data_IF_265790195173
#
_entry.id   IF_265790195173
#
_cell.length_a   1.000
_cell.length_b   1.000
_cell.length_c   1.000
_cell.angle_alpha   90.00
_cell.angle_beta   90.00
_cell.angle_gamma   90.00
#
_symmetry.space_group_name_H-M   'P 1'
#
loop_
_entity.id
_entity.type
_entity.pdbx_description
1 polymer ?
#
# COMPACT_ATOMS: atom_id res chain seq x y z
N UNK A 1 -21.28 -3.86 -1.50
CA UNK A 1 -21.31 -5.14 -0.51
C UNK A 1 -22.74 -5.35 0.09
N UNK A 2 -23.56 -5.88 -0.62
CA UNK A 2 -24.31 -6.58 0.38
C UNK A 2 -24.69 -7.84 -0.07
N UNK A 3 -23.44 -8.79 -0.42
CA UNK A 3 -23.86 -10.38 -0.97
C UNK A 3 -22.41 -11.01 0.08
N UNK A 4 -21.57 -10.49 0.28
CA UNK A 4 -20.35 -11.45 0.89
C UNK A 4 -20.81 -11.68 2.53
N UNK A 5 -21.83 -11.23 3.04
CA UNK A 5 -21.91 -11.20 3.94
C UNK A 5 -22.77 -12.76 5.33
N UNK A 6 -23.42 -12.97 4.40
CA UNK A 6 -24.86 -14.07 4.86
C UNK A 6 -25.98 -13.06 5.68
N UNK A 7 -26.33 -13.99 6.07
CA UNK A 7 -27.83 -13.29 6.59
C UNK A 7 -27.56 -13.04 8.18
N UNK A 8 -26.02 -12.42 8.51
CA UNK A 8 -25.82 -12.35 9.83
C UNK A 8 -25.99 -10.76 9.81
N UNK A 9 -26.92 -10.39 11.04
CA UNK A 9 -27.34 -8.74 11.51
C UNK A 9 -25.87 -8.59 12.09
N UNK A 10 -25.16 -7.52 11.27
CA UNK A 10 -23.84 -6.68 11.89
C UNK A 10 -24.07 -5.44 12.58
N UNK A 11 -25.53 -5.10 12.89
CA UNK A 11 -25.66 -3.64 13.16
C UNK A 11 -24.50 -3.17 14.96
N UNK A 12 -24.15 -4.55 15.21
CA UNK A 12 -23.57 -4.06 16.81
C UNK A 12 -22.14 -4.47 16.71
N UNK A 13 -21.39 -5.20 15.59
CA UNK A 13 -20.54 -5.38 15.18
C UNK A 13 -19.40 -4.21 15.09
N UNK A 14 -17.88 -4.29 16.08
CA UNK A 14 -16.99 -3.33 15.57
C UNK A 14 -16.17 -3.42 14.55
N UNK A 15 -16.01 -2.68 13.05
CA UNK A 15 -14.96 -3.02 12.78
C UNK A 15 -13.70 -2.07 12.98
N UNK A 16 -12.41 -2.86 13.03
CA UNK A 16 -11.40 -2.20 13.45
C UNK A 16 -10.24 -2.16 11.97
N UNK A 17 -9.30 -0.78 11.81
CA UNK A 17 -8.39 -1.17 10.98
C UNK A 17 -7.04 -0.86 11.65
N UNK A 18 -5.73 -1.57 11.97
CA UNK A 18 -4.72 -1.45 12.41
C UNK A 18 -4.10 0.17 12.05
N UNK A 19 -3.35 1.13 11.96
CA UNK A 19 -2.16 1.86 11.45
C UNK A 19 -1.17 1.41 12.65
N UNK A 20 0.09 0.93 11.91
CA UNK A 20 1.03 0.62 12.98
C UNK A 20 2.50 1.21 12.05
N UNK A 21 2.22 2.22 11.42
CA UNK A 21 2.92 3.41 10.34
C UNK A 21 3.80 4.18 11.20
N UNK A 22 5.01 4.35 11.85
CA UNK A 22 5.43 5.21 12.46
C UNK A 22 5.29 6.98 12.71
N UNK A 23 4.80 6.88 13.30
CA UNK A 23 4.12 8.79 13.64
C UNK A 23 5.33 8.96 14.90
N UNK A 24 6.23 10.40 14.33
CA UNK A 24 7.11 10.83 14.98
C UNK A 24 5.84 12.30 16.10
N UNK A 25 5.49 11.48 17.35
CA UNK A 25 4.60 12.67 18.14
C UNK A 25 5.42 13.87 18.82
N UNK A 26 6.48 13.78 18.64
CA UNK A 26 7.12 15.64 18.69
C UNK A 26 8.22 15.58 17.95
N UNK A 27 7.97 17.23 17.68
CA UNK A 27 8.92 17.69 16.85
C UNK A 27 10.23 17.60 17.43
N UNK A 28 11.30 17.39 16.83
CA UNK A 28 12.69 17.48 17.10
C UNK A 28 13.33 16.08 18.01
N UNK A 29 13.13 15.36 18.30
CA UNK A 29 13.00 13.76 18.58
C UNK A 29 13.44 12.88 18.01
N UNK A 30 14.96 12.58 17.87
CA UNK A 30 15.91 11.35 17.54
C UNK A 30 15.71 10.38 18.19
N UNK A 31 14.25 9.78 18.53
CA UNK A 31 13.64 8.47 18.92
C UNK A 31 12.78 8.10 18.09
N UNK A 32 13.11 6.89 17.66
CA UNK A 32 12.21 6.55 16.56
C UNK A 32 11.03 6.24 17.16
N UNK A 33 10.02 6.00 18.05
CA UNK A 33 9.08 5.79 18.90
C UNK A 33 7.99 5.44 17.87
N UNK A 34 7.80 4.55 17.77
CA UNK A 34 6.54 3.85 16.60
C UNK A 34 5.22 3.44 17.00
N UNK A 35 4.13 4.28 17.29
CA UNK A 35 2.62 4.09 17.53
C UNK A 35 2.04 3.15 17.01
N UNK A 36 1.18 2.59 17.93
CA UNK A 36 0.41 1.33 17.03
C UNK A 36 -0.96 2.00 17.56
N UNK A 37 -1.97 2.19 16.46
CA UNK A 37 -3.32 3.24 16.49
C UNK A 37 -3.76 1.97 15.84
N UNK A 38 -5.51 2.33 16.52
CA UNK A 38 -6.71 1.80 15.56
C UNK A 38 -7.97 2.32 15.11
N UNK A 39 -8.54 2.44 14.09
CA UNK A 39 -9.14 3.29 13.39
C UNK A 39 -10.80 2.41 13.74
N UNK A 40 -11.53 3.31 14.09
CA UNK A 40 -13.03 2.44 13.80
C UNK A 40 -13.71 2.59 13.01
N UNK A 41 -13.82 1.81 11.69
CA UNK A 41 -14.56 1.83 10.36
C UNK A 41 -16.48 1.97 10.14
N UNK A 42 -16.75 1.77 11.77
CA UNK A 42 -18.15 2.46 12.07
C UNK A 42 -18.29 3.45 11.47
N UNK A 43 -17.71 4.31 11.75
CA UNK A 43 -17.57 5.86 11.51
C UNK A 43 -17.10 6.32 10.21
N UNK A 44 -18.06 7.17 10.02
CA UNK A 44 -18.15 7.80 8.17
C UNK A 44 -16.50 8.55 8.40
N UNK A 45 -15.53 8.11 6.89
CA UNK A 45 -14.63 8.83 6.52
C UNK A 45 -14.08 9.83 7.17
N UNK A 46 -15.06 11.13 6.75
CA UNK A 46 -14.90 12.42 7.18
C UNK A 46 -14.57 12.20 8.82
N UNK A 47 -15.12 11.09 9.67
CA UNK A 47 -15.25 11.56 11.42
C UNK A 47 -13.73 10.56 11.84
N UNK A 48 -13.52 9.38 11.09
CA UNK A 48 -12.45 7.98 11.81
C UNK A 48 -11.76 8.90 11.20
N UNK A 49 -10.68 9.66 11.30
CA UNK A 49 -9.41 9.88 10.88
C UNK A 49 -9.25 10.97 12.27
N UNK A 50 -10.31 11.74 12.69
CA UNK A 50 -9.91 12.69 13.65
C UNK A 50 -9.13 12.08 14.70
N UNK A 51 -8.16 12.99 15.42
CA UNK A 51 -7.59 12.50 16.49
C UNK A 51 -8.68 11.69 17.83
N UNK A 52 -9.51 12.73 18.00
CA UNK A 52 -10.43 12.11 19.07
C UNK A 52 -11.10 11.04 18.77
N UNK A 53 -10.55 10.38 17.51
CA UNK A 53 -11.64 8.98 16.64
C UNK A 53 -10.42 8.00 16.69
N UNK A 54 -9.20 8.15 17.01
CA UNK A 54 -8.18 7.35 16.48
C UNK A 54 -7.76 6.97 17.53
N UNK A 55 -7.97 5.13 18.07
CA UNK A 55 -7.45 4.57 19.48
C UNK A 55 -5.93 4.72 19.33
N UNK A 56 -5.55 4.85 20.50
CA UNK A 56 -4.05 4.32 20.86
C UNK A 56 -4.28 2.76 20.98
N UNK A 57 -3.49 1.61 20.72
CA UNK A 57 -3.06 0.50 20.83
C UNK A 57 -1.98 0.29 22.01
N UNK A 58 -0.70 0.67 21.00
CA UNK A 58 0.45 0.41 22.35
C UNK A 58 1.56 1.59 21.36
N UNK A 59 2.86 0.90 22.09
CA UNK A 59 4.17 1.87 21.79
C UNK A 59 5.34 0.90 21.60
N UNK A 60 5.45 0.82 19.84
CA UNK A 60 7.08 0.29 19.97
C UNK A 60 8.19 0.93 20.28
N UNK A 61 8.95 0.62 21.12
CA UNK A 61 9.89 1.56 21.89
C UNK A 61 11.02 1.68 20.09
N UNK A 62 11.75 2.95 20.22
CA UNK A 62 12.93 3.20 19.14
C UNK A 62 14.51 3.24 19.71
N UNK A 63 15.38 3.31 19.21
CA UNK A 63 15.52 3.48 17.80
C UNK A 63 15.69 2.40 16.82
N UNK A 64 16.37 1.26 17.22
CA UNK A 64 15.99 0.47 16.23
C UNK A 64 15.02 -0.50 15.77
N UNK A 65 15.16 -0.50 14.51
CA UNK A 65 13.78 -1.81 13.94
C UNK A 65 13.67 -2.84 15.13
N UNK A 66 12.94 -3.66 15.74
CA UNK A 66 12.57 -4.37 16.50
C UNK A 66 12.34 -5.45 15.80
N UNK A 67 13.27 -6.74 15.60
CA UNK A 67 13.37 -7.33 14.94
C UNK A 67 11.73 -8.98 15.09
N UNK A 68 10.91 -8.18 15.77
CA UNK A 68 9.52 -8.64 15.77
C UNK A 68 8.33 -8.08 16.32
N UNK A 69 8.58 -7.21 15.41
CA UNK A 69 7.25 -6.10 15.57
C UNK A 69 5.58 -6.99 15.70
N UNK A 70 5.59 -7.63 15.35
CA UNK A 70 4.14 -8.64 15.43
C UNK A 70 4.04 -9.22 16.64
N UNK A 71 4.92 -9.12 17.56
CA UNK A 71 5.14 -9.23 18.92
C UNK A 71 4.23 -8.42 19.58
N UNK A 72 4.15 -7.27 19.04
CA UNK A 72 3.51 -6.21 20.12
C UNK A 72 1.61 -6.02 19.06
N UNK A 73 1.25 -6.80 18.15
CA UNK A 73 0.06 -7.16 17.62
C UNK A 73 -0.41 -7.96 18.48
N UNK A 74 0.99 -8.92 18.97
CA UNK A 74 0.03 -10.67 19.58
C UNK A 74 -0.97 -10.28 20.84
N UNK A 75 -1.05 -10.06 21.54
CA UNK A 75 -2.31 -9.14 22.35
C UNK A 75 -3.46 -8.87 21.47
N UNK A 76 -3.66 -8.53 20.90
CA UNK A 76 -4.87 -7.99 19.72
C UNK A 76 -5.57 -9.29 19.41
N UNK A 77 -4.45 -9.92 18.80
CA UNK A 77 -4.78 -11.07 17.69
C UNK A 77 -5.18 -12.58 19.09
N UNK A 78 -4.40 -12.36 19.88
CA UNK A 78 -4.73 -13.07 20.56
C UNK A 78 -6.44 -13.13 21.40
N UNK A 79 -6.50 -11.84 21.94
CA UNK A 79 -8.22 -11.32 22.14
C UNK A 79 -8.90 -11.53 21.16
N UNK A 80 -8.74 -11.28 19.56
CA UNK A 80 -9.42 -11.60 18.65
C UNK A 80 -9.87 -13.14 18.51
N UNK A 81 -8.75 -13.84 18.39
CA UNK A 81 -8.85 -15.62 18.32
C UNK A 81 -10.50 -15.91 19.90
N UNK A 82 -9.82 -15.08 21.08
CA UNK A 82 -10.62 -15.69 22.16
C UNK A 82 -12.09 -15.25 22.17
N UNK A 83 -12.34 -14.26 21.40
CA UNK A 83 -13.84 -13.52 21.07
C UNK A 83 -14.65 -14.55 20.59
N UNK A 84 -15.64 -15.08 21.49
CA UNK A 84 -16.78 -16.08 21.07
C UNK A 84 -17.73 -15.62 19.45
N UNK A 85 -17.53 -16.71 18.83
CA UNK A 85 -18.65 -16.41 17.81
C UNK A 85 -19.78 -15.71 17.43
N UNK A 86 -20.42 -15.96 18.64
CA UNK A 86 -21.68 -15.40 18.80
C UNK A 86 -21.56 -13.74 19.38
N UNK A 87 -20.21 -13.26 19.62
CA UNK A 87 -20.13 -12.12 20.19
C UNK A 87 -19.62 -11.96 21.65
N UNK A 88 -19.14 -11.16 22.61
CA UNK A 88 -19.30 -10.80 23.76
C UNK A 88 -20.49 -10.15 23.86
N UNK A 89 -21.39 -9.54 25.31
CA UNK A 89 -22.35 -9.07 25.94
C UNK A 89 -21.78 -7.71 26.40
N UNK A 90 -22.10 -6.68 25.66
CA UNK A 90 -21.47 -5.54 25.68
C UNK A 90 -22.74 -4.74 26.19
N UNK A 91 -22.99 -4.00 27.28
CA UNK A 91 -23.98 -3.15 27.79
C UNK A 91 -24.27 -1.36 26.99
N UNK A 92 -24.52 -0.78 26.37
CA UNK A 92 -24.49 0.04 25.85
C UNK A 92 -25.19 1.33 26.12
N UNK A 93 -25.18 2.38 25.83
CA UNK A 93 -25.81 4.21 26.38
C UNK A 93 -26.90 3.97 27.19
N UNK A 94 -27.88 2.64 26.32
CA UNK A 94 -29.38 2.75 26.64
C UNK A 94 -29.55 2.04 27.25
N UNK A 95 -28.71 0.95 28.16
CA UNK A 95 -28.64 0.18 28.86
C UNK A 95 -29.13 -1.09 28.74
N UNK A 96 -29.46 -1.52 27.47
CA UNK A 96 -29.58 -2.41 26.73
C UNK A 96 -28.28 -3.55 26.09
N UNK A 97 -28.26 -4.45 26.98
CA UNK A 97 -26.87 -5.61 26.44
C UNK A 97 -27.48 -5.92 24.84
N UNK A 98 -25.78 -5.92 24.27
CA UNK A 98 -26.19 -6.56 22.96
C UNK A 98 -24.78 -7.07 22.76
N UNK A 99 -24.89 -8.40 21.65
CA UNK A 99 -23.24 -9.10 21.27
C UNK A 99 -22.93 -8.25 20.69
N UNK A 100 -21.93 -7.91 20.80
CA UNK A 100 -20.68 -7.40 19.77
C UNK A 100 -19.63 -8.30 19.36
N UNK A 101 -19.28 -8.52 18.33
CA UNK A 101 -18.40 -9.14 17.39
C UNK A 101 -17.28 -7.72 16.91
N UNK A 102 -15.92 -8.08 17.16
CA UNK A 102 -14.68 -7.39 16.59
C UNK A 102 -14.32 -7.88 15.58
N UNK A 103 -14.14 -7.27 14.48
CA UNK A 103 -13.38 -7.26 13.21
C UNK A 103 -12.19 -6.52 12.81
N UNK A 104 -11.11 -7.86 12.19
CA UNK A 104 -9.95 -6.55 12.07
C UNK A 104 -10.12 -6.51 10.48
N UNK A 105 -10.49 -5.60 9.91
CA UNK A 105 -10.36 -5.10 8.33
C UNK A 105 -9.18 -5.24 7.80
N UNK A 106 -8.53 -4.46 8.15
CA UNK A 106 -6.76 -4.67 7.76
C UNK A 106 -5.96 -4.31 8.62
N UNK A 107 -4.76 -4.27 8.53
CA UNK A 107 -3.40 -3.26 9.07
C UNK A 107 -2.59 -2.48 7.81
N UNK A 108 -2.44 -1.63 8.05
CA UNK A 108 -1.69 -0.52 7.16
C UNK A 108 -0.68 -0.26 7.81
N UNK A 109 0.51 -0.66 6.84
CA UNK A 109 1.99 -0.17 6.63
C UNK A 109 2.69 0.12 5.56
N UNK A 110 4.06 0.74 5.55
CA UNK A 110 4.40 0.40 4.04
C UNK A 110 4.82 -0.76 3.78
N UNK A 111 5.35 -1.03 2.35
CA UNK A 111 5.74 -2.16 1.91
C UNK A 111 6.54 -3.03 2.49
N UNK A 112 7.84 -2.56 3.05
CA UNK A 112 8.87 -3.33 3.44
C UNK A 112 8.42 -3.30 5.22
N UNK A 113 7.93 -3.12 5.64
CA UNK A 113 7.09 -3.48 7.38
C UNK A 113 6.02 -4.55 7.01
N UNK A 114 4.86 -4.44 6.21
CA UNK A 114 4.09 -5.46 5.41
C UNK A 114 5.01 -6.85 5.30
N UNK A 115 5.90 -7.23 4.73
CA UNK A 115 6.47 -8.34 4.85
C UNK A 115 7.25 -8.66 6.10
N UNK A 116 7.45 -7.69 6.80
CA UNK A 116 7.74 -8.49 8.19
C UNK A 116 6.75 -8.89 9.37
N UNK A 117 5.72 -8.71 8.93
CA UNK A 117 4.18 -8.54 9.40
C UNK A 117 4.04 -10.02 9.06
N UNK A 118 4.12 -10.06 7.59
CA UNK A 118 3.53 -11.57 7.01
C UNK A 118 4.58 -12.59 6.88
N UNK A 119 5.91 -12.39 7.53
CA UNK A 119 7.24 -12.93 7.36
C UNK A 119 7.38 -13.66 6.34
N UNK A 120 7.22 -12.66 5.16
CA UNK A 120 7.72 -12.64 3.85
C UNK A 120 9.00 -12.30 3.64
N UNK A 121 9.25 -12.82 1.98
CA UNK A 121 10.79 -12.59 1.51
C UNK A 121 10.29 -11.59 0.75
N UNK A 122 11.03 -10.30 0.47
CA UNK A 122 11.02 -9.49 -0.79
C UNK A 122 11.58 -10.18 -1.96
N UNK A 123 11.34 -10.79 -2.73
CA UNK A 123 12.75 -11.48 -4.12
C UNK A 123 13.69 -10.07 -4.57
N UNK A 124 14.62 -10.57 -4.87
CA UNK A 124 15.92 -10.00 -4.86
C UNK A 124 16.15 -10.39 -6.20
N UNK A 125 15.72 -9.48 -7.52
CA UNK A 125 16.63 -9.19 -8.63
C UNK A 125 17.74 -8.67 -8.35
N UNK A 126 19.15 -9.97 -9.01
CA UNK A 126 20.45 -9.70 -9.36
C UNK A 126 20.16 -8.62 -10.56
N UNK A 127 20.45 -7.03 -9.67
CA UNK A 127 20.45 -6.31 -10.65
C UNK A 127 21.51 -4.79 -8.81
N UNK A 128 22.72 -4.50 -9.07
CA UNK A 128 23.46 -4.43 -8.23
C UNK A 128 22.79 -2.85 -7.24
N UNK A 129 21.93 -2.82 -6.08
CA UNK A 129 21.84 -1.78 -5.46
C UNK A 129 20.98 -2.53 -4.59
N UNK A 130 20.56 -3.71 -3.86
CA UNK A 130 19.76 -4.04 -2.59
C UNK A 130 18.28 -3.40 -2.76
N UNK A 131 17.62 -3.20 -3.78
CA UNK A 131 16.64 -2.74 -3.96
C UNK A 131 15.36 -3.84 -4.40
N UNK A 132 14.28 -4.14 -3.76
CA UNK A 132 13.13 -5.30 -4.23
C UNK A 132 12.48 -5.07 -5.30
N UNK A 133 12.83 -5.91 -6.78
CA UNK A 133 12.00 -5.44 -7.71
C UNK A 133 11.78 -7.00 -8.37
N UNK A 134 10.15 -6.90 -8.62
CA UNK A 134 9.51 -7.76 -9.46
C UNK A 134 9.27 -7.92 -10.68
N UNK A 135 9.90 -7.58 -11.76
CA UNK A 135 9.74 -7.50 -12.99
C UNK A 135 9.11 -8.94 -13.70
N UNK A 136 7.94 -8.02 -13.87
CA UNK A 136 7.01 -9.08 -14.69
C UNK A 136 7.74 -9.56 -15.98
N UNK A 137 8.68 -8.60 -16.04
CA UNK A 137 10.10 -9.46 -17.35
C UNK A 137 11.44 -9.04 -17.09
N UNK A 138 11.89 -10.54 -17.42
CA UNK A 138 13.38 -10.06 -17.04
C UNK A 138 14.66 -10.13 -18.51
N UNK A 139 15.61 -9.28 -18.62
CA UNK A 139 16.49 -9.58 -19.40
C UNK A 139 17.34 -11.06 -18.52
N UNK A 140 17.21 -12.35 -19.91
CA UNK A 140 17.93 -13.45 -18.96
C UNK A 140 19.43 -13.26 -19.61
N UNK A 141 20.14 -12.31 -20.77
CA UNK A 141 21.47 -12.66 -21.36
C UNK A 141 21.72 -11.18 -21.93
N UNK A 142 23.03 -10.85 -22.26
CA UNK A 142 23.80 -9.33 -22.64
C UNK A 142 23.36 -9.57 -24.05
N UNK A 143 22.86 -10.83 -24.77
CA UNK A 143 22.39 -10.46 -26.22
C UNK A 143 20.61 -9.72 -25.94
N UNK A 144 20.09 -9.72 -25.09
CA UNK A 144 18.75 -9.05 -24.68
C UNK A 144 17.28 -9.07 -24.80
N UNK A 145 17.41 -11.04 -24.85
CA UNK A 145 16.56 -11.62 -24.83
C UNK A 145 16.04 -11.65 -23.23
N UNK A 146 14.31 -11.05 -23.47
CA UNK A 146 13.84 -10.96 -22.78
C UNK A 146 12.55 -11.93 -22.41
N UNK A 147 12.28 -12.51 -21.14
CA UNK A 147 11.77 -13.44 -20.36
C UNK A 147 10.70 -13.21 -19.49
N UNK A 148 9.33 -13.55 -20.06
CA UNK A 148 8.06 -12.96 -19.36
C UNK A 148 7.88 -13.69 -17.77
N UNK A 149 8.40 -13.51 -16.67
CA UNK A 149 8.13 -13.87 -15.83
C UNK A 149 6.49 -14.42 -15.06
N UNK A 150 5.96 -13.19 -15.09
CA UNK A 150 4.47 -12.78 -14.47
C UNK A 150 3.46 -12.43 -15.82
N UNK A 151 2.07 -13.04 -16.02
CA UNK A 151 1.42 -12.25 -16.84
C UNK A 151 0.33 -10.95 -15.73
N UNK A 152 0.77 -10.25 -15.31
CA UNK A 152 0.15 -8.46 -14.94
C UNK A 152 -1.42 -8.72 -15.05
N UNK A 153 -1.80 -9.66 -15.73
CA UNK A 153 -3.65 -9.78 -16.07
C UNK A 153 -3.76 -11.09 -15.10
N UNK A 154 -3.22 -11.93 -15.09
CA UNK A 154 -3.60 -13.11 -14.57
C UNK A 154 -2.08 -13.57 -13.13
N UNK A 155 -1.94 -12.52 -12.20
CA UNK A 155 -1.30 -12.81 -11.65
C UNK A 155 -1.66 -13.81 -10.42
N UNK A 156 -0.33 -15.25 -10.38
CA UNK A 156 -0.94 -16.13 -9.68
C UNK A 156 -1.13 -15.60 -7.90
N UNK A 157 -2.45 -15.99 -7.61
CA UNK A 157 -2.89 -15.87 -6.08
C UNK A 157 -2.27 -16.63 -5.02
N UNK A 158 -2.10 -16.27 -4.06
CA UNK A 158 -1.55 -17.30 -2.87
C UNK A 158 -2.60 -17.65 -2.07
N UNK A 159 -2.69 -19.46 -2.02
CA UNK A 159 -3.99 -19.83 -1.29
C UNK A 159 -3.43 -19.57 -0.21
N UNK A 160 -4.38 -19.69 0.97
CA UNK A 160 -4.38 -20.38 2.42
C UNK A 160 -3.89 -20.65 2.70
N UNK A 161 -4.44 -22.26 2.05
CA UNK A 161 -3.82 -23.70 1.83
C UNK A 161 -2.18 -23.70 1.80
N UNK A 162 -2.09 -23.12 0.71
CA UNK A 162 -0.73 -23.50 0.22
C UNK A 162 0.50 -22.96 1.08
N UNK A 163 -0.47 -21.43 1.85
CA UNK A 163 0.60 -21.13 2.72
C UNK A 163 0.82 -21.86 4.13
N UNK A 164 -0.51 -22.17 4.59
CA UNK A 164 -0.44 -23.06 5.64
C UNK A 164 0.47 -24.51 5.37
N UNK A 165 0.58 -25.27 4.45
CA UNK A 165 1.38 -25.77 4.10
C UNK A 165 2.94 -25.62 3.81
N UNK A 166 3.40 -24.18 3.31
CA UNK A 166 4.02 -24.31 3.02
C UNK A 166 4.87 -24.07 4.33
N UNK A 167 3.95 -23.30 5.48
CA UNK A 167 4.83 -23.20 6.98
C UNK A 167 4.94 -24.19 7.66
N UNK A 168 4.06 -25.32 7.60
CA UNK A 168 4.34 -26.48 8.17
C UNK A 168 5.48 -27.37 8.02
N UNK A 169 5.71 -27.13 6.88
CA UNK A 169 6.99 -27.91 6.19
C UNK A 169 8.64 -26.99 6.38
N UNK A 170 8.10 -25.47 6.66
CA UNK A 170 9.27 -24.72 7.15
C UNK A 170 9.63 -24.86 8.62
N UNK A 171 8.57 -25.40 9.30
CA UNK A 171 8.77 -26.17 10.87
C UNK A 171 9.35 -27.18 11.12
N UNK A 172 8.92 -28.24 10.20
CA UNK A 172 10.02 -29.51 9.93
C UNK A 172 11.52 -28.90 9.49
N UNK A 173 11.21 -28.30 7.93
CA UNK A 173 12.72 -28.92 7.55
C UNK A 173 14.30 -28.49 8.67
N UNK A 174 15.22 -28.82 8.11
CA UNK A 174 15.93 -28.38 8.16
C UNK A 174 16.70 -27.29 7.77
N UNK A 175 18.69 -26.56 7.91
CA UNK A 175 18.91 -25.27 7.44
C UNK A 175 18.58 -25.35 6.11
N UNK A 176 19.31 -26.26 5.25
CA UNK A 176 19.11 -26.33 3.90
C UNK A 176 18.07 -26.19 2.96
N UNK A 177 17.32 -27.03 3.33
CA UNK A 177 15.46 -27.14 3.04
C UNK A 177 15.26 -26.01 3.44
N UNK A 178 15.12 -24.89 4.59
CA UNK A 178 14.61 -23.95 4.87
C UNK A 178 14.79 -23.22 3.72
N UNK A 179 15.89 -22.75 3.89
CA UNK A 179 16.44 -21.68 2.90
C UNK A 179 16.22 -22.30 1.42
N UNK A 180 16.17 -23.02 0.82
CA UNK A 180 15.80 -23.31 -0.56
C UNK A 180 13.91 -23.18 -0.44
N UNK A 181 13.09 -23.49 0.74
CA UNK A 181 11.37 -23.83 0.45
C UNK A 181 11.43 -21.70 0.40
N UNK A 182 12.18 -20.99 1.19
CA UNK A 182 11.67 -19.30 1.40
C UNK A 182 12.59 -18.95 0.28
N UNK A 183 13.58 -19.19 -0.59
CA UNK A 183 13.90 -18.95 -1.95
C UNK A 183 12.51 -19.02 -2.77
N UNK A 184 12.23 -20.24 -3.15
CA UNK A 184 11.19 -20.85 -4.12
C UNK A 184 9.34 -19.94 -3.62
N UNK A 185 9.66 -20.03 -2.41
CA UNK A 185 7.77 -19.99 -1.74
C UNK A 185 8.06 -18.03 -1.61
N UNK A 186 9.07 -17.65 -1.08
CA UNK A 186 9.15 -15.88 -0.63
C UNK A 186 8.56 -15.89 0.91
N UNK A 187 8.26 -16.98 1.39
CA UNK A 187 7.78 -17.03 2.80
C UNK A 187 9.50 -17.69 4.12
N UNK A 188 9.10 -16.56 4.61
CA UNK A 188 10.74 -17.07 5.99
C UNK A 188 10.01 -17.48 6.80
N UNK A 189 8.99 -17.35 7.18
CA UNK A 189 8.45 -18.55 9.27
C UNK A 189 6.91 -17.55 8.91
N UNK A 190 6.12 -19.00 9.91
CA UNK A 190 4.69 -18.59 9.89
C UNK A 190 4.49 -17.30 10.99
N UNK A 191 3.51 -16.76 10.41
CA UNK A 191 2.84 -15.02 10.54
C UNK A 191 2.00 -15.44 11.81
N UNK A 192 2.16 -14.68 12.66
CA UNK A 192 0.68 -14.78 13.79
C UNK A 192 -1.21 -14.61 12.82
N UNK A 193 -0.72 -13.44 11.97
CA UNK A 193 -1.94 -12.99 11.44
C UNK A 193 -2.84 -14.61 10.64
N UNK A 194 -2.19 -15.43 10.26
CA UNK A 194 -2.27 -16.34 9.33
C UNK A 194 -3.13 -17.36 10.63
N UNK A 195 -2.76 -17.35 11.91
CA UNK A 195 -3.89 -18.19 12.49
C UNK A 195 -5.63 -17.24 12.82
N UNK A 196 -5.56 -16.04 12.49
CA UNK A 196 -6.61 -15.35 12.03
C UNK A 196 -8.11 -15.88 11.53
N UNK A 197 -7.77 -16.29 10.25
CA UNK A 197 -8.50 -16.52 9.12
C UNK A 197 -9.01 -17.93 9.39
N UNK A 198 -7.99 -18.76 10.23
CA UNK A 198 -8.27 -20.09 10.74
C UNK A 198 -9.27 -20.70 12.21
N UNK A 199 -8.92 -19.44 12.62
CA UNK A 199 -9.81 -19.58 14.24
C UNK A 199 -11.32 -19.36 14.24
N UNK A 200 -11.97 -19.24 13.41
CA UNK A 200 -13.71 -18.88 13.19
C UNK A 200 -13.78 -18.79 11.55
N UNK A 201 -14.54 -19.65 10.99
CA UNK A 201 -14.83 -19.28 9.61
C UNK A 201 -15.99 -17.81 9.10
N UNK A 202 -16.57 -17.63 10.37
CA UNK A 202 -18.12 -16.98 10.37
C UNK A 202 -17.28 -15.17 10.42
N UNK A 203 -15.53 -15.00 10.60
CA UNK A 203 -15.22 -13.40 10.97
C UNK A 203 -14.99 -13.33 8.93
N UNK A 204 -14.71 -12.26 8.89
CA UNK A 204 -14.20 -11.35 7.91
C UNK A 204 -13.10 -11.58 7.49
N UNK A 205 -12.05 -11.96 8.09
CA UNK A 205 -10.84 -12.68 8.44
C UNK A 205 -11.16 -13.71 7.80
N UNK A 206 -12.05 -14.49 7.62
CA UNK A 206 -11.73 -16.15 6.91
C UNK A 206 -12.33 -16.10 5.56
N UNK A 207 -12.94 -15.22 5.58
CA UNK A 207 -13.69 -15.01 3.80
C UNK A 207 -12.22 -14.68 3.25
N UNK A 208 -11.93 -13.70 3.32
CA UNK A 208 -10.58 -12.99 2.32
C UNK A 208 -8.87 -13.78 2.44
N UNK A 209 -8.73 -14.50 2.93
CA UNK A 209 -7.42 -15.41 3.78
C UNK A 209 -6.52 -14.57 4.21
N UNK A 210 -5.47 -14.59 4.31
CA UNK A 210 -4.30 -13.96 5.46
C UNK A 210 -3.71 -12.98 4.58
N UNK A 211 -3.76 -13.03 3.71
CA UNK A 211 -3.07 -11.72 2.70
C UNK A 211 -3.75 -10.55 2.59
N UNK A 212 -5.57 -10.76 2.51
CA UNK A 212 -6.07 -9.96 2.52
C UNK A 212 -6.41 -8.31 3.34
N UNK A 213 -5.67 -9.16 4.54
CA UNK A 213 -5.31 -7.31 5.61
C UNK A 213 -4.24 -6.86 5.41
N UNK A 214 -3.52 -7.15 4.32
CA UNK A 214 -2.81 -6.36 4.40
C UNK A 214 -2.30 -5.32 2.72
N UNK A 215 -3.57 -5.00 2.69
CA UNK A 215 -3.75 -3.92 1.48
C UNK A 215 -2.58 -2.88 1.14
N UNK A 216 -1.61 -2.88 0.17
CA UNK A 216 -1.17 -1.31 -0.93
C UNK A 216 -1.35 -0.60 -0.13
N UNK A 217 0.11 0.34 0.99
CA UNK A 217 -0.21 1.81 0.80
C UNK A 217 -0.17 2.24 -0.37
N UNK A 218 -1.24 2.78 -1.09
CA UNK A 218 -1.51 3.69 -2.05
C UNK A 218 -0.89 4.92 -2.01
N UNK A 219 -0.88 5.65 -0.86
CA UNK A 219 -0.36 6.72 -0.76
C UNK A 219 1.35 6.84 -0.67
N UNK A 220 1.75 5.81 -0.33
CA UNK A 220 3.62 5.10 -0.77
C UNK A 220 3.91 4.97 -1.42
N UNK A 221 2.82 4.21 -2.25
CA UNK A 221 3.07 3.78 -3.94
C UNK A 221 3.13 4.39 -4.76
N UNK A 222 1.91 5.64 -5.10
CA UNK A 222 2.41 6.37 -6.07
C UNK A 222 3.26 7.96 -5.73
N UNK A 223 3.64 7.65 -4.50
CA UNK A 223 4.55 8.62 -4.27
C UNK A 223 5.72 8.14 -4.89
N UNK A 224 5.80 6.82 -4.59
CA UNK A 224 7.65 6.20 -4.93
C UNK A 224 7.27 5.78 -6.48
N UNK A 225 6.36 5.69 -7.08
CA UNK A 225 6.06 5.64 -8.63
C UNK A 225 6.38 7.19 -8.96
N UNK A 226 5.99 7.78 -8.97
CA UNK A 226 5.70 9.37 -9.15
C UNK A 226 6.93 9.87 -9.22
N UNK A 227 8.27 10.12 -7.91
CA UNK A 227 9.31 10.43 -7.75
C UNK A 227 10.56 9.52 -8.37
N UNK A 228 10.12 7.83 -9.10
CA UNK A 228 10.85 7.47 -10.17
C UNK A 228 11.05 8.06 -10.92
N UNK A 229 9.49 8.39 -11.78
CA UNK A 229 9.09 9.01 -13.05
C UNK A 229 9.43 10.24 -12.94
N UNK A 230 9.65 10.77 -12.10
CA UNK A 230 10.06 12.48 -11.91
C UNK A 230 11.83 12.12 -12.66
N UNK A 231 12.62 11.61 -12.03
CA UNK A 231 13.73 10.87 -12.01
C UNK A 231 14.18 10.74 -13.38
N UNK A 232 13.19 9.70 -13.69
CA UNK A 232 13.24 8.99 -15.33
C UNK A 232 13.62 10.77 -16.19
N UNK A 233 12.46 11.12 -15.85
CA UNK A 233 12.11 12.54 -16.96
C UNK A 233 13.25 13.59 -16.76
N UNK A 234 14.03 13.57 -16.05
CA UNK A 234 15.31 14.38 -15.36
C UNK A 234 16.67 13.73 -15.66
N UNK A 235 17.01 12.59 -16.22
CA UNK A 235 18.12 11.80 -16.15
C UNK A 235 18.29 11.10 -17.37
N UNK A 236 17.41 10.77 -18.34
CA UNK A 236 17.22 10.10 -19.06
C UNK A 236 17.84 10.72 -20.77
N UNK A 237 18.61 11.63 -21.20
CA UNK A 237 19.07 12.22 -21.92
C UNK A 237 18.19 11.97 -23.56
N UNK A 238 18.89 10.78 -23.92
CA UNK A 238 18.33 9.89 -25.13
C UNK A 238 17.11 9.75 -25.33
N UNK A 239 15.96 10.09 -24.22
CA UNK A 239 14.73 9.44 -24.16
C UNK A 239 13.85 10.44 -24.60
N UNK A 240 12.53 9.99 -25.52
CA UNK A 240 11.89 11.13 -25.56
C UNK A 240 11.08 11.91 -25.04
N UNK A 241 10.91 11.39 -23.53
CA UNK A 241 10.41 11.92 -22.48
C UNK A 241 11.49 12.86 -21.50
N UNK A 242 12.58 13.06 -22.00
CA UNK A 242 13.31 13.65 -21.54
C UNK A 242 13.25 14.98 -21.20
N UNK A 243 13.35 15.76 -19.88
CA UNK A 243 12.87 17.43 -19.51
C UNK A 243 14.73 17.86 -19.59
N UNK A 244 14.81 18.28 -20.64
CA UNK A 244 16.13 19.32 -20.63
C UNK A 244 16.30 20.53 -19.41
N UNK A 245 16.90 20.57 -18.79
CA UNK A 245 17.54 21.45 -18.09
C UNK A 245 16.56 23.24 -18.68
N UNK A 246 16.79 23.60 -19.58
CA UNK A 246 16.10 24.43 -19.94
C UNK A 246 14.49 24.47 -20.10
N UNK A 247 14.10 23.35 -20.62
CA UNK A 247 12.76 23.25 -20.50
C UNK A 247 12.08 23.50 -18.98
N UNK A 248 13.15 22.21 -18.10
CA UNK A 248 12.78 22.49 -16.84
C UNK A 248 12.40 23.82 -15.92
N UNK A 249 13.25 24.51 -16.19
CA UNK A 249 13.56 25.96 -16.13
C UNK A 249 12.18 26.96 -16.28
N UNK A 250 11.76 26.48 -18.43
CA UNK A 250 10.24 27.10 -18.34
C UNK A 250 9.64 26.59 -17.69
N UNK A 251 9.23 25.24 -17.46
CA UNK A 251 7.83 24.80 -16.85
C UNK A 251 7.96 25.24 -15.22
N UNK A 252 9.05 24.90 -14.69
CA UNK A 252 9.06 25.82 -13.24
C UNK A 252 8.74 27.44 -12.77
N UNK A 253 8.51 28.03 -14.20
CA UNK A 253 7.55 29.33 -14.26
C UNK A 253 6.15 29.34 -13.76
N UNK A 254 5.52 28.10 -14.70
CA UNK A 254 4.61 28.13 -13.61
C UNK A 254 3.65 27.96 -12.54
N UNK A 255 4.19 27.40 -11.84
CA UNK A 255 4.05 26.85 -10.48
C UNK A 255 4.80 28.00 -9.80
N UNK A 256 5.71 29.00 -10.09
CA UNK A 256 6.05 30.08 -9.48
C UNK A 256 4.94 31.23 -9.38
N UNK A 257 4.29 31.24 -10.62
CA UNK A 257 3.18 32.25 -11.12
C UNK A 257 1.52 32.14 -10.11
N UNK A 258 1.64 30.52 -10.08
CA UNK A 258 0.42 30.20 -9.44
C UNK A 258 0.41 29.84 -8.20
N UNK A 259 1.59 30.27 -7.28
CA UNK A 259 1.84 29.72 -5.71
C UNK A 259 0.87 31.17 -4.98
N UNK A 260 0.12 32.04 -5.69
CA UNK A 260 -0.42 33.46 -5.06
C UNK A 260 -1.69 33.13 -5.63
N UNK A 261 -2.40 32.52 -6.74
CA UNK A 261 -3.46 32.49 -7.17
C UNK A 261 -4.25 31.09 -6.72
N UNK A 262 -3.70 30.49 -6.49
CA UNK A 262 -4.36 28.41 -6.14
C UNK A 262 -4.62 29.11 -4.59
N UNK A 263 -5.72 28.69 -4.16
CA UNK A 263 -6.13 28.56 -2.79
C UNK A 263 -5.71 26.92 -2.27
N UNK A 264 -5.32 27.34 -1.33
CA UNK A 264 -4.65 26.45 -0.22
C UNK A 264 -5.82 25.52 0.19
N UNK A 265 -6.70 25.50 0.21
CA UNK A 265 -8.49 24.64 0.74
C UNK A 265 -8.35 23.64 -0.55
N UNK A 266 -8.30 24.14 -1.91
CA UNK A 266 -8.44 23.28 -2.87
C UNK A 266 -7.05 22.15 -3.17
N UNK A 267 -6.13 23.11 -3.30
CA UNK A 267 -4.54 21.61 -2.90
C UNK A 267 -3.37 22.59 -2.99
N UNK A 268 -2.21 21.80 -2.05
CA UNK A 268 -1.54 22.29 -2.09
C UNK A 268 -0.58 23.28 -2.55
N UNK A 269 0.03 24.37 -2.30
CA UNK A 269 0.66 25.19 -3.49
C UNK A 269 1.86 24.09 -4.81
N UNK A 270 1.40 24.55 -5.67
CA UNK A 270 2.82 23.80 -6.96
C UNK A 270 3.89 24.24 -6.10
N UNK A 271 4.87 22.76 -6.41
CA UNK A 271 5.90 22.94 -6.01
C UNK A 271 7.02 23.07 -7.11
N UNK A 272 8.47 23.54 -7.48
CA UNK A 272 9.28 23.32 -8.92
C UNK A 272 9.81 21.76 -8.97
N UNK A 273 9.46 21.42 -9.77
CA UNK A 273 9.82 19.98 -10.49
C UNK A 273 11.33 19.67 -10.39
N UNK A 274 12.42 21.11 -10.37
CA UNK A 274 13.22 20.34 -10.12
C UNK A 274 13.64 20.11 -8.47
N UNK A 275 13.07 20.85 -7.81
CA UNK A 275 13.43 20.30 -6.29
C UNK A 275 12.20 19.24 -6.08
N UNK A 276 11.61 18.46 -6.42
CA UNK A 276 11.01 17.12 -6.28
C UNK A 276 11.45 16.22 -5.34
N UNK A 277 12.96 16.12 -5.36
CA UNK A 277 13.33 15.38 -4.07
C UNK A 277 13.02 15.69 -2.46
N UNK A 278 12.39 17.36 -2.42
CA UNK A 278 12.23 17.51 -1.19
C UNK A 278 10.52 17.56 -1.17
N UNK A 279 10.04 16.85 -1.74
CA UNK A 279 8.47 17.00 -2.33
C UNK A 279 8.14 15.56 -0.54
N UNK A 280 6.76 15.96 -0.48
CA UNK A 280 5.92 15.16 0.67
C UNK A 280 5.30 14.11 -0.45
N UNK A 281 4.72 13.32 -0.02
CA UNK A 281 3.36 12.77 -0.40
C UNK A 281 2.30 13.38 -0.77
N UNK A 282 2.26 14.29 -0.21
CA UNK A 282 0.95 15.19 -0.47
C UNK A 282 1.59 16.34 -1.57
N UNK A 283 2.64 16.64 -2.14
CA UNK A 283 3.09 17.41 -3.05
C UNK A 283 3.22 16.46 -4.12
N UNK A 284 3.70 15.44 -3.74
CA UNK A 284 3.52 14.47 -5.29
C UNK A 284 2.04 14.09 -5.80
N UNK A 285 1.00 14.01 -4.88
CA UNK A 285 -0.33 13.74 -5.43
C UNK A 285 -1.04 14.78 -5.90
N UNK A 286 -0.47 16.27 -5.13
CA UNK A 286 -0.90 17.11 -6.02
C UNK A 286 -0.43 17.83 -7.58
N UNK A 287 0.57 17.36 -7.06
CA UNK A 287 1.47 17.60 -8.71
C UNK A 287 0.92 16.44 -9.42
N UNK A 288 0.44 15.13 -9.76
CA UNK A 288 -0.08 14.33 -10.17
C UNK A 288 -1.46 14.75 -10.59
N UNK A 289 -2.51 15.01 -9.31
CA UNK A 289 -3.89 15.21 -9.75
C UNK A 289 -4.00 16.59 -10.38
N UNK A 290 -3.34 17.35 -10.07
CA UNK A 290 -3.51 18.78 -10.67
C UNK A 290 -2.99 19.63 -11.48
N UNK A 291 -1.77 19.46 -11.79
CA UNK A 291 -0.20 19.78 -12.46
C UNK A 291 -0.04 19.44 -13.57
N UNK A 292 -0.01 18.39 -13.02
CA UNK A 292 1.76 17.15 -14.35
C UNK A 292 0.80 17.20 -15.76
N UNK A 293 -0.39 17.01 -15.79
CA UNK A 293 -0.91 17.13 -16.98
C UNK A 293 -1.04 18.31 -17.93
N UNK A 294 -0.69 19.43 -16.93
CA UNK A 294 -1.38 21.03 -17.86
C UNK A 294 0.21 21.32 -17.43
N UNK A 295 1.21 21.30 -17.16
CA UNK A 295 2.58 21.70 -16.90
C UNK A 295 3.05 21.02 -18.01
N UNK A 296 3.35 19.99 -18.22
CA UNK A 296 3.80 18.85 -19.10
C UNK A 296 3.17 18.69 -20.93
N UNK A 297 2.10 19.63 -20.78
CA UNK A 297 1.44 19.42 -22.29
C UNK A 297 1.97 19.79 -23.63
N UNK A 298 2.47 21.29 -22.83
CA UNK A 298 3.72 21.68 -24.09
C UNK A 298 4.67 21.05 -24.44
N UNK A 299 5.30 20.04 -23.44
CA UNK A 299 6.16 19.57 -23.13
C UNK A 299 6.66 18.00 -23.71
N UNK A 300 5.91 16.87 -23.56
CA UNK A 300 5.60 16.03 -23.58
C UNK A 300 4.86 15.57 -24.91
N UNK A 301 5.21 14.70 -25.89
CA UNK A 301 4.61 14.13 -26.84
C UNK A 301 3.36 13.77 -26.57
N UNK A 302 2.44 13.36 -27.24
CA UNK A 302 1.28 13.11 -27.18
C UNK A 302 0.80 11.32 -26.40
N UNK A 303 1.86 10.31 -27.37
CA UNK A 303 1.93 9.71 -26.83
C UNK A 303 2.32 9.77 -24.92
N UNK A 304 3.69 10.43 -24.64
CA UNK A 304 3.76 10.40 -23.04
C UNK A 304 2.60 11.01 -22.17
N UNK A 305 2.17 12.01 -22.66
CA UNK A 305 0.60 12.59 -22.35
C UNK A 305 0.02 11.36 -21.91
N UNK A 306 -0.42 10.72 -22.56
CA UNK A 306 -1.68 9.91 -23.02
C UNK A 306 -1.60 8.93 -22.34
N UNK A 307 0.25 8.28 -21.75
CA UNK A 307 0.51 7.24 -20.60
C UNK A 307 0.69 8.31 -19.09
N UNK A 308 0.65 9.26 -19.34
CA UNK A 308 0.34 10.07 -17.99
C UNK A 308 -0.85 10.09 -17.36
N UNK A 309 -1.31 10.38 -18.20
CA UNK A 309 -3.25 10.59 -18.06
C UNK A 309 -3.67 9.31 -17.77
N UNK A 310 -3.54 8.31 -18.10
CA UNK A 310 -3.59 6.38 -17.73
C UNK A 310 -3.16 6.78 -15.95
N UNK A 311 -1.97 7.18 -15.45
CA UNK A 311 -1.50 7.20 -14.04
C UNK A 311 -2.36 8.21 -13.64
N UNK A 312 -2.61 9.64 -14.23
CA UNK A 312 -3.33 10.25 -13.06
C UNK A 312 -4.58 9.80 -12.97
N UNK A 313 -5.75 8.81 -13.78
CA UNK A 313 -6.82 8.38 -13.63
C UNK A 313 -6.75 6.90 -12.62
N UNK A 314 -5.76 6.57 -13.08
CA UNK A 314 -5.02 5.61 -11.67
C UNK A 314 -4.93 6.08 -10.30
N UNK A 315 -4.59 7.15 -9.85
CA UNK A 315 -4.13 8.00 -8.76
C UNK A 315 -5.62 8.21 -8.29
N UNK A 316 -6.43 8.98 -9.22
CA UNK A 316 -7.43 9.56 -8.83
C UNK A 316 -8.74 8.76 -8.43
N UNK A 317 -8.35 7.50 -8.82
CA UNK A 317 -9.94 6.08 -8.44
C UNK A 317 -9.32 5.93 -6.81
N UNK A 318 -7.84 5.70 -7.22
CA UNK A 318 -7.22 5.17 -5.92
C UNK A 318 -7.54 6.08 -4.29
N UNK A 319 -7.17 7.46 -4.55
CA UNK A 319 -7.54 8.61 -3.45
C UNK A 319 -9.03 8.64 -3.28
N UNK A 320 -9.94 8.14 -4.17
CA UNK A 320 -11.42 8.53 -3.64
C UNK A 320 -11.87 7.98 -2.02
N UNK A 321 -12.53 8.72 -1.54
CA UNK A 321 -13.20 8.66 -0.25
C UNK A 321 -14.68 7.22 -0.34
N UNK A 322 -14.74 7.11 -1.41
CA UNK A 322 -15.87 6.17 -1.89
C UNK A 322 -15.66 5.27 -2.94
N UNK A 323 -15.06 3.96 -3.00
CA UNK A 323 -15.20 3.27 -4.29
C UNK A 323 -15.99 2.23 -4.44
N UNK A 324 -16.87 2.63 -5.63
CA UNK A 324 -17.88 1.73 -6.27
C UNK A 324 -17.05 0.47 -7.52
N UNK A 325 -18.33 -0.81 -7.33
CA UNK A 325 -17.65 -1.52 -8.06
C UNK A 325 -17.34 -1.61 -9.83
N UNK A 326 -18.10 -0.35 -10.05
CA UNK A 326 -17.49 -0.28 -11.14
C UNK A 326 -16.14 0.66 -10.87
N UNK A 327 -16.07 1.05 -10.54
CA UNK A 327 -14.22 1.74 -10.18
C UNK A 327 -13.00 0.95 -10.21
N UNK A 328 -13.57 -0.01 -9.52
CA UNK A 328 -12.90 -0.89 -9.47
C UNK A 328 -12.39 -1.68 -10.50
N UNK A 329 -13.09 -1.91 -11.12
CA UNK A 329 -13.23 -2.90 -12.59
C UNK A 329 -12.89 -1.98 -13.90
N UNK A 330 -12.96 -0.29 -13.47
CA UNK A 330 -11.90 0.57 -14.11
C UNK A 330 -11.03 1.09 -13.96
N UNK A 331 -10.28 0.39 -12.64
CA UNK A 331 -9.05 0.87 -12.22
C UNK A 331 -8.09 -0.09 -12.76
N UNK A 332 -8.88 -1.58 -12.81
CA UNK A 332 -8.12 -2.75 -12.90
C UNK A 332 -7.70 -2.53 -14.80
N UNK A 333 -8.69 -2.06 -15.94
CA UNK A 333 -8.40 -2.07 -17.05
C UNK A 333 -7.53 -1.02 -17.47
N UNK A 334 -7.33 0.39 -16.95
CA UNK A 334 -6.50 1.64 -16.18
C UNK A 334 -5.01 1.28 -16.39
N UNK A 335 -5.28 0.81 -15.08
CA UNK A 335 -3.63 0.26 -14.48
C UNK A 335 -2.85 -0.72 -15.22
N UNK A 336 -3.80 -1.82 -15.91
CA UNK A 336 -3.17 -2.73 -17.38
C UNK A 336 -2.68 -1.67 -18.06
N UNK A 337 -3.71 -0.68 -19.27
CA UNK A 337 -2.95 -0.15 -20.00
C UNK A 337 -2.01 0.85 -19.50
N UNK A 338 -1.86 1.55 -18.76
CA UNK A 338 -0.86 2.39 -17.72
C UNK A 338 0.58 1.81 -17.85
N UNK A 339 0.62 0.30 -17.74
CA UNK A 339 1.40 -0.68 -16.94
C UNK A 339 2.22 -1.06 -18.50
N UNK A 340 1.29 -1.58 -19.57
CA UNK A 340 1.70 -1.63 -20.80
C UNK A 340 2.51 -0.18 -21.48
N UNK A 341 1.82 0.50 -21.30
CA UNK A 341 2.44 2.26 -22.05
C UNK A 341 3.93 2.14 -20.73
N UNK A 342 4.11 1.91 -20.00
CA UNK A 342 5.01 1.90 -19.01
C UNK A 342 6.48 1.13 -19.30
N UNK A 343 5.84 0.07 -19.47
CA UNK A 343 6.56 -1.35 -20.38
C UNK A 343 7.64 -0.62 -21.40
N UNK A 344 6.68 -0.43 -22.30
CA UNK A 344 7.00 0.21 -23.88
C UNK A 344 7.55 1.71 -24.03
N UNK A 345 7.76 2.23 -22.95
CA UNK A 345 8.02 3.21 -23.06
C UNK A 345 9.66 3.56 -21.67
N UNK A 346 9.39 3.37 -20.45
CA UNK A 346 10.51 3.47 -19.67
C UNK A 346 11.37 2.48 -19.15
N UNK A 347 10.93 1.22 -20.11
CA UNK A 347 11.63 -0.17 -19.55
C UNK A 347 12.51 -0.72 -20.96
N UNK A 348 11.92 -0.10 -21.53
CA UNK A 348 12.81 -0.98 -23.57
C UNK A 348 14.00 -0.92 -22.99
#
# INVERSE_FOLDING_TARGET
MHNVWGEHNLDNDIFLAVSADGFQPFKNRQEDERSIATINFNLHPSQRYKRRNVLPLGFVPGPRELGKLHSFLQPLINELIRMPSDGFPMKFYDGIIRKVRVHLIYISRDQPAVSKLIQGVYYRTTGGGGHYYYPPTVRENETGETKRLFDIRNLPHRATQQTTETIGKLSSANSTERARIRNETGIRSGSIFFTLPLADPHRIASGFGPYAFFPHDVMHLFYNIQRELICLWLSMPNESFFLQQRVVEEVDVEPTNWGYSISGQLTPKPRLISDFRRWKAADHKAFSLNFALIILDRVFSEQDLNGLELLVKVIDISFRTAVRDTDVQTLCDIATKYFDHFEQKYYR
#
